data_IF_962123898135
#
_entry.id   IF_962123898135
#
_cell.length_a   1.000
_cell.length_b   1.000
_cell.length_c   1.000
_cell.angle_alpha   90.00
_cell.angle_beta   90.00
_cell.angle_gamma   90.00
#
_symmetry.space_group_name_H-M   'P 1'
#
loop_
_entity.id
_entity.type
_entity.pdbx_description
1 polymer ?
#
# COMPACT_ATOMS: atom_id res chain seq x y z
N UNK A 1 -11.61 -6.34 -10.12
CA UNK A 1 -10.72 -7.74 -10.12
C UNK A 1 -9.72 -7.81 -11.35
N UNK A 2 -8.78 -8.34 -10.74
CA UNK A 2 -7.43 -8.27 -11.59
C UNK A 2 -7.03 -9.64 -11.53
N UNK A 3 -6.35 -10.65 -12.54
CA UNK A 3 -6.22 -12.01 -12.60
C UNK A 3 -4.49 -11.81 -13.37
N UNK A 4 -3.36 -12.68 -12.93
CA UNK A 4 -2.48 -12.45 -13.29
C UNK A 4 -1.66 -14.10 -13.38
N UNK A 5 -0.91 -14.36 -13.96
CA UNK A 5 -0.12 -16.00 -14.34
C UNK A 5 0.91 -15.51 -13.52
N UNK A 6 0.90 -16.26 -12.53
CA UNK A 6 2.60 -15.92 -11.23
C UNK A 6 3.66 -16.69 -12.12
N UNK A 7 3.25 -17.56 -13.40
CA UNK A 7 4.33 -17.71 -14.40
C UNK A 7 5.04 -16.99 -15.62
N UNK A 8 4.41 -15.76 -15.66
CA UNK A 8 4.40 -15.40 -16.22
C UNK A 8 5.67 -14.29 -16.08
N UNK A 9 6.95 -14.40 -17.63
CA UNK A 9 8.05 -13.83 -17.18
C UNK A 9 8.08 -12.28 -16.34
N UNK A 10 6.92 -11.46 -16.43
CA UNK A 10 6.82 -9.85 -16.65
C UNK A 10 6.38 -9.83 -14.69
N UNK A 11 6.05 -11.06 -14.59
CA UNK A 11 5.41 -11.22 -12.94
C UNK A 11 6.45 -11.79 -12.22
N UNK A 12 7.81 -12.38 -12.47
CA UNK A 12 9.26 -12.65 -11.80
C UNK A 12 9.82 -12.06 -10.88
N UNK A 13 10.35 -10.41 -10.60
CA UNK A 13 9.84 -10.05 -9.90
C UNK A 13 9.37 -9.38 -8.97
N UNK A 14 8.04 -10.04 -8.31
CA UNK A 14 7.06 -9.84 -7.46
C UNK A 14 7.57 -10.78 -6.69
N UNK A 15 7.54 -10.73 -5.56
CA UNK A 15 8.12 -11.36 -4.36
C UNK A 15 7.13 -12.44 -3.65
N UNK A 16 7.25 -13.42 -3.35
CA UNK A 16 6.61 -14.56 -3.02
C UNK A 16 4.98 -14.71 -3.79
N UNK A 17 5.20 -14.34 -5.32
CA UNK A 17 3.99 -14.66 -5.89
C UNK A 17 3.89 -16.12 -6.33
N UNK A 18 4.57 -16.91 -6.45
CA UNK A 18 4.30 -18.32 -6.48
C UNK A 18 3.81 -19.10 -5.22
N UNK A 19 3.67 -18.05 -4.01
CA UNK A 19 2.79 -18.92 -2.70
C UNK A 19 1.95 -17.97 -2.63
N UNK A 20 0.99 -17.14 -3.38
CA UNK A 20 -0.05 -16.36 -3.30
C UNK A 20 -1.10 -17.71 -3.81
N UNK A 21 -2.37 -17.11 -3.67
CA UNK A 21 -3.94 -18.17 -3.54
C UNK A 21 -4.30 -18.30 -4.70
N UNK A 22 -4.01 -18.90 -5.92
CA UNK A 22 -4.38 -19.28 -7.24
C UNK A 22 -5.88 -19.24 -7.07
N UNK A 23 -6.57 -19.12 -8.46
CA UNK A 23 -7.92 -19.43 -8.50
C UNK A 23 -7.84 -21.57 -9.22
N UNK A 24 -9.04 -21.44 -9.36
CA UNK A 24 -9.12 -22.75 -10.29
C UNK A 24 -8.63 -23.00 -11.59
N UNK A 25 -7.71 -22.06 -12.13
CA UNK A 25 -7.45 -21.92 -13.63
C UNK A 25 -5.93 -21.44 -13.33
N UNK A 26 -5.29 -21.67 -11.89
CA UNK A 26 -4.09 -21.46 -11.40
C UNK A 26 -3.30 -19.68 -11.30
N UNK A 27 -4.55 -18.97 -11.29
CA UNK A 27 -4.29 -17.42 -11.60
C UNK A 27 -4.24 -17.06 -10.35
N UNK A 28 -2.96 -15.80 -10.14
CA UNK A 28 -3.52 -15.33 -8.98
C UNK A 28 -4.34 -13.93 -9.04
N UNK A 29 -5.14 -13.80 -7.84
CA UNK A 29 -6.19 -12.95 -7.98
C UNK A 29 -6.18 -12.31 -6.68
N UNK A 30 -6.50 -10.76 -7.68
CA UNK A 30 -6.97 -9.48 -6.21
C UNK A 30 -7.78 -8.81 -6.75
N UNK A 31 -8.20 -7.78 -5.65
CA UNK A 31 -9.06 -7.02 -6.02
C UNK A 31 -8.55 -5.09 -5.97
N UNK A 32 -9.20 -4.22 -6.13
CA UNK A 32 -8.82 -3.05 -6.07
C UNK A 32 -10.15 -2.14 -6.31
N UNK A 33 -10.12 -1.04 -5.74
CA UNK A 33 -10.62 0.07 -6.15
C UNK A 33 -10.31 0.77 -6.82
N UNK A 34 -11.22 1.62 -8.22
CA UNK A 34 -11.25 2.18 -9.33
C UNK A 34 -11.97 3.26 -9.47
N UNK A 35 -11.23 4.68 -9.57
CA UNK A 35 -12.36 5.62 -9.91
C UNK A 35 -12.07 5.84 -11.45
N UNK A 36 -12.63 5.75 -12.73
CA UNK A 36 -12.16 6.37 -13.55
C UNK A 36 -13.73 7.72 -14.04
N UNK A 37 -12.52 9.57 -14.14
CA UNK A 37 -13.20 10.25 -14.70
C UNK A 37 -13.00 10.76 -15.85
N UNK A 38 -13.70 10.63 -16.99
CA UNK A 38 -13.34 10.90 -18.27
C UNK A 38 -13.84 12.58 -19.21
N UNK A 39 -13.74 12.97 -19.63
CA UNK A 39 -14.15 14.69 -20.22
C UNK A 39 -15.47 14.47 -21.19
N UNK A 40 -16.15 15.17 -20.80
CA UNK A 40 -17.25 15.13 -21.20
C UNK A 40 -17.82 15.67 -22.83
N UNK A 41 -16.62 16.05 -23.20
CA UNK A 41 -17.27 17.18 -24.48
C UNK A 41 -15.89 16.74 -25.34
N UNK A 42 -14.81 16.19 -24.90
CA UNK A 42 -13.62 15.93 -25.60
C UNK A 42 -12.60 14.64 -25.85
N UNK A 43 -12.40 14.16 -26.94
CA UNK A 43 -12.09 12.79 -26.69
C UNK A 43 -10.88 12.78 -25.81
N UNK A 44 -11.09 11.61 -24.59
CA UNK A 44 -9.87 11.22 -23.91
C UNK A 44 -8.54 10.32 -24.74
N UNK A 45 -7.71 11.65 -25.36
CA UNK A 45 -6.65 10.05 -25.75
C UNK A 45 -5.14 10.40 -24.75
N UNK A 46 -5.33 10.83 -24.06
CA UNK A 46 -4.56 10.69 -22.95
C UNK A 46 -5.31 10.07 -21.40
N UNK A 47 -4.32 9.04 -21.03
CA UNK A 47 -4.81 8.62 -19.56
C UNK A 47 -3.55 9.08 -18.44
N UNK A 48 -4.17 10.02 -17.45
CA UNK A 48 -2.94 9.96 -15.91
C UNK A 48 -3.54 8.73 -15.15
N UNK A 49 -3.42 8.04 -14.78
CA UNK A 49 -3.39 7.00 -13.54
C UNK A 49 -2.36 7.70 -12.26
N UNK A 50 -3.56 8.26 -11.37
CA UNK A 50 -3.90 8.53 -9.73
C UNK A 50 -3.06 7.33 -8.94
N UNK A 51 -2.30 6.93 -8.73
CA UNK A 51 -1.98 5.92 -7.25
C UNK A 51 -1.84 6.70 -6.04
N UNK A 52 -3.17 6.64 -5.79
CA UNK A 52 -3.82 7.09 -4.70
C UNK A 52 -2.96 7.23 -3.59
N UNK A 53 -2.37 8.19 -3.09
CA UNK A 53 -1.53 8.60 -1.38
C UNK A 53 -2.44 8.01 -0.36
N UNK A 54 -2.45 6.93 0.36
CA UNK A 54 -2.81 6.40 1.91
C UNK A 54 -4.57 6.44 1.33
N UNK A 55 -5.10 5.66 0.03
CA UNK A 55 -6.29 5.98 -0.48
C UNK A 55 -6.79 7.07 -0.45
N UNK A 56 -6.58 8.28 -0.72
CA UNK A 56 -6.45 9.53 -1.35
C UNK A 56 -6.19 10.09 -2.63
N UNK A 57 -6.81 9.99 -3.22
CA UNK A 57 -7.25 10.77 -4.69
C UNK A 57 -6.66 12.04 -4.72
N UNK A 58 -5.51 12.04 -5.53
CA UNK A 58 -4.65 13.28 -5.42
C UNK A 58 -4.68 14.22 -7.15
N UNK A 59 -4.88 13.35 -8.24
CA UNK A 59 -4.65 13.40 -9.28
C UNK A 59 -5.38 15.26 -9.65
N UNK A 60 -6.58 14.85 -9.67
CA UNK A 60 -7.36 16.35 -9.98
C UNK A 60 -7.49 16.77 -8.91
N UNK A 61 -6.92 17.20 -7.91
CA UNK A 61 -6.60 17.92 -6.51
C UNK A 61 -5.63 19.04 -7.11
N UNK A 62 -4.54 18.01 -7.83
CA UNK A 62 -2.96 18.77 -8.12
C UNK A 62 -2.60 19.14 -8.83
N UNK A 63 -3.69 18.97 -10.28
CA UNK A 63 -3.73 19.27 -11.19
C UNK A 63 -4.70 20.49 -11.88
N UNK A 64 -5.99 20.32 -11.52
CA UNK A 64 -7.29 20.77 -11.93
C UNK A 64 -7.64 22.05 -10.54
N UNK A 65 -6.50 22.06 -9.37
CA UNK A 65 -6.92 22.97 -8.08
C UNK A 65 -8.51 22.86 -7.84
N UNK A 66 -8.69 21.41 -7.83
CA UNK A 66 -9.64 21.31 -6.96
C UNK A 66 -9.87 20.83 -5.31
N UNK A 67 -10.47 20.73 -4.81
CA UNK A 67 -10.66 20.38 -3.20
C UNK A 67 -9.73 19.37 -2.99
N UNK A 68 -8.65 19.43 -2.10
CA UNK A 68 -8.24 18.13 -1.82
C UNK A 68 -9.18 17.04 -1.03
N UNK A 69 -10.07 16.48 -1.24
CA UNK A 69 -11.07 15.96 -0.43
C UNK A 69 -10.92 14.49 -0.30
N UNK A 70 -12.13 14.59 1.25
CA UNK A 70 -11.91 13.33 1.05
C UNK A 70 -13.30 12.87 0.59
N UNK A 71 -14.00 13.16 0.07
CA UNK A 71 -15.12 13.17 -0.62
C UNK A 71 -15.51 11.68 -1.29
N UNK A 72 -16.74 11.40 -0.70
CA UNK A 72 -17.42 10.03 -1.26
C UNK A 72 -17.01 9.97 -2.63
N UNK A 73 -17.17 8.79 -3.34
CA UNK A 73 -16.60 8.89 -4.70
C UNK A 73 -17.59 9.09 -5.59
N UNK A 74 -19.00 8.64 -4.96
CA UNK A 74 -19.86 9.68 -5.96
C UNK A 74 -19.73 10.96 -6.13
N UNK A 75 -19.13 11.99 -5.45
CA UNK A 75 -18.77 13.56 -5.51
C UNK A 75 -17.46 13.65 -5.58
N UNK A 76 -16.80 13.49 -6.92
CA UNK A 76 -15.25 14.40 -7.12
C UNK A 76 -15.59 15.21 -7.32
N UNK A 77 -15.24 16.62 -6.84
CA UNK A 77 -15.21 17.87 -7.54
C UNK A 77 -13.85 18.28 -9.10
N UNK A 78 -14.39 18.49 -10.00
CA UNK A 78 -13.44 18.25 -11.09
C UNK A 78 -12.19 19.15 -11.11
N UNK A 79 -12.53 20.35 -10.15
CA UNK A 79 -12.00 21.39 -10.38
C UNK A 79 -11.70 22.80 -11.42
N UNK A 80 -11.44 23.17 -11.93
CA UNK A 80 -11.00 23.79 -13.32
C UNK A 80 -10.80 23.08 -14.44
N UNK A 81 -10.98 22.09 -14.45
CA UNK A 81 -11.09 21.14 -15.38
C UNK A 81 -9.54 21.02 -16.47
N UNK A 82 -8.75 21.51 -15.95
CA UNK A 82 -7.43 21.92 -16.94
C UNK A 82 -7.16 20.11 -17.68
N UNK A 83 -7.20 19.22 -16.98
CA UNK A 83 -6.76 17.99 -17.04
C UNK A 83 -7.94 17.04 -18.02
N UNK A 84 -9.34 17.48 -18.23
CA UNK A 84 -10.07 17.21 -19.05
C UNK A 84 -9.89 18.26 -20.56
N UNK A 85 -9.69 19.15 -19.91
CA UNK A 85 -9.88 20.21 -21.47
C UNK A 85 -8.61 19.80 -22.31
N UNK A 86 -7.81 18.88 -21.74
CA UNK A 86 -6.53 18.50 -22.42
C UNK A 86 -6.88 17.09 -23.30
N UNK A 87 -7.75 16.55 -22.91
CA UNK A 87 -8.57 14.92 -23.11
C UNK A 87 -7.49 14.17 -22.24
N UNK A 88 -7.37 15.03 -20.90
CA UNK A 88 -6.98 13.25 -20.03
C UNK A 88 -8.30 12.70 -19.21
N UNK A 89 -8.12 11.56 -19.71
CA UNK A 89 -9.22 10.69 -18.58
C UNK A 89 -8.08 10.22 -17.08
N UNK A 90 -8.54 10.40 -16.32
CA UNK A 90 -7.64 10.24 -15.28
C UNK A 90 -8.50 9.06 -14.15
N UNK A 91 -7.46 7.95 -13.77
CA UNK A 91 -7.97 6.52 -13.28
C UNK A 91 -7.38 6.59 -11.73
N UNK A 92 -7.94 6.79 -10.62
CA UNK A 92 -7.67 6.72 -9.64
C UNK A 92 -7.65 5.12 -9.02
N UNK A 93 -6.44 4.84 -8.60
CA UNK A 93 -6.41 3.25 -8.29
C UNK A 93 -5.76 3.01 -6.72
N UNK A 94 -6.53 2.48 -6.24
CA UNK A 94 -6.35 1.96 -4.86
C UNK A 94 -5.42 0.51 -5.03
N UNK A 95 -4.04 0.63 -4.31
CA UNK A 95 -3.02 0.15 -4.03
C UNK A 95 -2.99 -0.87 -3.04
N UNK A 96 -2.96 -0.19 -2.03
CA UNK A 96 -2.80 -0.13 -1.01
C UNK A 96 -3.40 -1.34 -0.02
N UNK A 97 -3.20 -2.06 0.68
CA UNK A 97 -3.95 -3.33 1.38
C UNK A 97 -4.45 -2.87 2.80
N UNK A 98 -3.06 -2.01 3.41
CA UNK A 98 -3.40 -2.34 4.70
C UNK A 98 -3.91 -0.53 5.04
N UNK A 99 -4.81 0.47 4.00
CA UNK A 99 -5.63 0.94 4.15
C UNK A 99 -6.79 0.93 5.10
N UNK A 100 -7.60 1.10 5.90
CA UNK A 100 -8.67 1.45 6.20
C UNK A 100 -9.79 1.81 5.29
N UNK A 101 -10.03 0.74 4.58
CA UNK A 101 -10.85 1.60 3.22
C UNK A 101 -12.21 2.06 3.38
N UNK A 102 -12.64 2.75 3.34
CA UNK A 102 -14.21 3.71 3.67
C UNK A 102 -14.47 4.13 2.01
N UNK A 103 -15.88 4.89 1.85
CA UNK A 103 -16.42 5.95 0.59
C UNK A 103 -15.04 7.06 0.26
N UNK A 104 -14.34 7.52 1.43
CA UNK A 104 -13.14 8.16 1.01
C UNK A 104 -12.06 7.77 0.77
N UNK A 105 -12.15 6.42 1.23
CA UNK A 105 -10.28 5.79 1.44
C UNK A 105 -10.74 4.57 0.32
N UNK A 106 -9.58 4.61 -0.54
CA UNK A 106 -9.35 3.87 -1.53
C UNK A 106 -8.33 2.58 -1.13
N UNK A 107 -8.69 1.72 -1.61
CA UNK A 107 -7.25 0.23 -1.27
C UNK A 107 -7.16 -0.93 -2.28
N UNK A 108 -7.13 -2.03 -1.89
CA UNK A 108 -7.51 -3.14 -2.39
C UNK A 108 -6.45 -4.45 -1.33
N UNK A 109 -7.62 -5.81 -1.57
CA UNK A 109 -7.55 -6.77 -1.15
C UNK A 109 -6.20 -7.68 -2.07
N UNK A 110 -5.59 -7.77 -1.85
CA UNK A 110 -4.35 -8.67 -2.56
C UNK A 110 -4.35 -9.91 -1.51
N UNK A 111 -4.19 -11.24 -2.12
CA UNK A 111 -3.89 -12.65 -1.76
C UNK A 111 -3.39 -12.96 -0.81
N UNK A 112 -3.54 -14.01 -0.09
CA UNK A 112 -2.65 -14.47 1.37
C UNK A 112 -1.35 -15.19 0.48
N UNK A 113 -0.46 -15.04 0.98
CA UNK A 113 0.74 -16.24 1.22
C UNK A 113 0.31 -17.72 1.45
N UNK A 114 0.50 -18.72 1.21
CA UNK A 114 0.66 -20.12 1.92
C UNK A 114 1.61 -20.84 1.33
N UNK A 115 2.38 -21.68 2.58
CA UNK A 115 3.60 -23.00 2.35
C UNK A 115 3.00 -24.10 2.38
N UNK A 116 2.81 -24.98 1.07
CA UNK A 116 2.39 -26.37 1.40
C UNK A 116 0.75 -25.77 1.98
N UNK A 117 0.04 -24.97 1.60
CA UNK A 117 -1.26 -25.02 2.20
C UNK A 117 -1.18 -24.51 3.27
N UNK A 118 -0.55 -24.16 3.79
CA UNK A 118 -0.32 -23.93 5.38
C UNK A 118 -0.21 -22.20 5.60
N UNK A 119 -1.13 -21.30 6.34
CA UNK A 119 -0.41 -19.97 6.30
C UNK A 119 0.80 -19.79 6.94
N UNK A 120 1.05 -18.79 6.46
CA UNK A 120 2.88 -18.20 6.45
C UNK A 120 2.89 -17.89 7.87
N UNK A 121 3.93 -17.70 8.29
CA UNK A 121 4.34 -16.70 9.88
C UNK A 121 5.77 -16.74 9.93
N UNK A 122 6.25 -15.68 10.34
CA UNK A 122 7.44 -14.69 10.06
C UNK A 122 7.67 -13.68 11.31
N UNK A 123 9.09 -13.30 11.02
CA UNK A 123 9.06 -12.23 12.06
C UNK A 123 8.67 -11.06 11.32
N UNK A 124 8.05 -10.20 11.91
CA UNK A 124 7.65 -8.94 11.92
C UNK A 124 8.19 -7.61 13.02
N UNK A 125 8.67 -6.65 12.07
CA UNK A 125 8.59 -5.27 13.36
C UNK A 125 8.06 -4.40 13.26
N UNK A 126 7.67 -3.93 13.97
CA UNK A 126 6.24 -2.69 14.04
C UNK A 126 7.24 -1.31 15.23
N UNK A 127 7.82 -0.25 14.19
CA UNK A 127 8.00 1.33 15.13
C UNK A 127 6.55 1.37 15.48
N UNK A 128 6.68 1.96 16.63
CA UNK A 128 5.36 2.81 17.40
C UNK A 128 5.86 4.67 17.36
N UNK A 129 5.73 5.02 17.25
CA UNK A 129 5.80 6.70 17.58
C UNK A 129 4.66 7.54 18.13
N UNK A 130 4.25 7.53 19.44
CA UNK A 130 2.90 8.03 19.71
C UNK A 130 3.56 10.14 19.88
N UNK A 131 2.82 10.37 19.81
CA UNK A 131 2.40 11.80 19.18
C UNK A 131 1.90 12.03 20.74
N UNK A 132 1.07 11.54 21.36
CA UNK A 132 0.46 11.63 22.64
C UNK A 132 0.62 10.23 23.58
N UNK A 133 0.16 10.38 24.77
CA UNK A 133 0.62 9.32 26.08
C UNK A 133 -0.45 8.50 25.58
N UNK A 134 -0.40 7.19 25.42
CA UNK A 134 -1.62 6.09 25.30
C UNK A 134 -1.23 4.65 25.40
N UNK A 135 -1.94 3.76 25.82
CA UNK A 135 -1.97 2.16 26.61
C UNK A 135 -1.80 1.63 25.55
N UNK A 136 -2.61 2.00 24.70
CA UNK A 136 -2.93 0.80 23.66
C UNK A 136 -2.57 1.01 22.28
N UNK A 137 -2.07 0.52 21.35
CA UNK A 137 -1.41 1.01 19.82
C UNK A 137 -1.72 -0.22 19.07
N UNK A 138 -2.34 0.23 17.82
CA UNK A 138 -2.09 -0.86 16.55
C UNK A 138 -0.89 -1.78 16.36
N UNK A 139 -0.40 -2.30 16.25
CA UNK A 139 0.82 -3.43 15.80
C UNK A 139 0.78 -2.55 14.24
N UNK A 140 0.72 -1.46 14.46
CA UNK A 140 1.35 -1.12 12.61
C UNK A 140 1.56 0.72 12.89
N UNK A 141 2.43 0.86 11.52
CA UNK A 141 2.98 2.48 11.79
C UNK A 141 1.29 3.19 11.29
N UNK A 142 1.12 4.03 12.30
CA UNK A 142 -0.18 5.03 12.52
C UNK A 142 -1.15 3.71 12.21
N UNK A 143 -2.56 4.47 11.63
CA UNK A 143 -3.60 4.02 11.97
C UNK A 143 -4.18 3.33 10.29
N UNK A 144 -3.29 1.90 10.24
CA UNK A 144 -3.22 0.91 9.39
C UNK A 144 -3.69 0.01 10.21
N UNK A 145 -3.85 -0.77 8.74
CA UNK A 145 -4.22 -2.45 9.15
C UNK A 145 -3.21 -3.21 9.55
N UNK A 146 -2.90 -3.55 10.53
CA UNK A 146 -1.74 -4.58 10.67
C UNK A 146 -1.36 -6.02 10.53
N UNK A 147 -0.11 -6.48 10.61
CA UNK A 147 -0.38 -7.73 10.21
C UNK A 147 -0.60 -8.41 11.61
N UNK A 148 -1.47 -9.17 12.13
CA UNK A 148 -1.61 -9.79 13.17
C UNK A 148 -0.57 -10.92 14.27
N UNK A 149 -0.74 -10.54 15.28
CA UNK A 149 0.17 -11.67 15.68
C UNK A 149 0.10 -12.95 15.71
N UNK A 150 0.78 -13.77 15.52
CA UNK A 150 0.55 -15.19 15.56
C UNK A 150 -0.15 -16.18 17.02
N UNK A 151 0.22 -15.46 17.53
CA UNK A 151 -0.31 -15.82 19.04
C UNK A 151 -0.37 -14.32 20.10
N UNK A 152 -1.35 -14.13 20.99
CA UNK A 152 -1.61 -13.48 21.86
C UNK A 152 -0.58 -13.30 23.43
N UNK A 153 -0.07 -14.94 23.20
CA UNK A 153 1.20 -15.00 24.24
C UNK A 153 2.76 -14.22 23.76
N UNK A 154 3.05 -13.54 24.57
CA UNK A 154 3.67 -12.48 24.21
C UNK A 154 5.31 -12.98 24.99
N UNK A 155 5.76 -13.95 25.07
CA UNK A 155 6.47 -15.00 25.59
C UNK A 155 7.82 -14.53 24.31
N UNK A 156 7.63 -14.93 23.43
CA UNK A 156 8.45 -15.09 22.23
C UNK A 156 9.05 -13.66 21.90
N UNK A 157 7.94 -12.70 22.53
CA UNK A 157 7.78 -11.35 21.60
C UNK A 157 8.91 -10.42 22.33
N UNK A 158 9.48 -9.36 21.68
CA UNK A 158 10.08 -8.31 22.08
C UNK A 158 9.82 -6.94 21.92
N UNK A 159 9.66 -6.01 23.09
CA UNK A 159 9.66 -4.69 23.11
C UNK A 159 10.79 -4.07 23.81
N UNK A 160 10.94 -3.18 22.71
CA UNK A 160 12.02 -1.75 23.20
C UNK A 160 11.85 -0.63 23.33
N UNK A 161 12.50 0.45 23.81
CA UNK A 161 12.26 1.84 23.76
C UNK A 161 13.27 2.62 23.58
N UNK A 162 13.68 3.35 22.91
CA UNK A 162 14.33 4.65 22.97
C UNK A 162 14.36 5.60 22.74
N UNK A 163 15.02 7.39 22.85
CA UNK A 163 14.57 8.30 23.29
C UNK A 163 14.62 9.21 21.80
N UNK A 164 15.47 8.49 21.13
CA UNK A 164 15.71 9.18 19.80
C UNK A 164 16.17 8.39 19.05
N UNK A 165 16.40 8.14 17.58
CA UNK A 165 16.53 7.33 16.17
C UNK A 165 17.43 6.63 16.35
N UNK A 166 18.83 7.39 16.96
CA UNK A 166 20.05 6.56 17.09
C UNK A 166 20.14 6.24 18.69
N UNK A 167 19.44 6.24 19.48
CA UNK A 167 19.58 5.50 21.05
C UNK A 167 19.72 4.48 20.92
N UNK A 168 20.15 4.17 22.43
CA UNK A 168 20.11 2.78 22.60
C UNK A 168 18.91 2.51 22.80
N UNK A 169 18.78 0.72 22.37
CA UNK A 169 17.63 0.25 22.57
C UNK A 169 17.35 -0.43 24.29
N UNK A 170 16.32 0.18 25.26
CA UNK A 170 15.77 -0.80 26.34
C UNK A 170 14.98 -1.60 26.18
N UNK A 171 14.94 -2.99 26.54
CA UNK A 171 14.03 -3.74 26.53
C UNK A 171 13.25 -3.85 27.73
N UNK A 172 11.86 -3.55 27.42
CA UNK A 172 10.65 -3.87 28.50
C UNK A 172 10.66 -5.04 28.25
N UNK A 173 10.68 -5.63 29.99
CA UNK A 173 9.86 -6.85 30.42
C UNK A 173 8.79 -7.21 29.73
N UNK A 174 8.55 -8.37 29.69
CA UNK A 174 7.19 -9.13 28.65
C UNK A 174 5.99 -9.14 29.63
N UNK A 175 6.34 -8.68 31.30
CA UNK A 175 5.30 -8.79 32.27
C UNK A 175 4.76 -7.32 32.18
N UNK A 176 5.36 -6.24 31.84
CA UNK A 176 5.15 -4.93 31.66
C UNK A 176 3.86 -4.44 30.35
N UNK A 177 3.42 -5.49 29.50
CA UNK A 177 2.98 -5.06 28.43
C UNK A 177 2.13 -6.78 27.83
N UNK A 178 1.15 -6.56 26.86
CA UNK A 178 0.58 -8.06 26.18
C UNK A 178 -0.07 -7.18 24.87
N UNK A 179 -0.31 -8.70 24.07
CA UNK A 179 -1.67 -8.12 23.02
C UNK A 179 -2.48 -8.33 23.40
N UNK A 180 -3.04 -7.04 23.35
CA UNK A 180 -4.64 -6.77 23.83
C UNK A 180 -4.92 -5.39 23.35
N UNK A 181 -5.95 -5.13 23.10
CA UNK A 181 -6.76 -3.56 23.16
C UNK A 181 -7.71 -3.57 24.06
N UNK A 182 -7.05 -2.07 24.75
CA UNK A 182 -8.05 -1.61 25.42
C UNK A 182 -9.03 -0.41 24.79
N UNK A 183 -10.41 -0.53 24.84
CA UNK A 183 -11.90 0.34 24.28
C UNK A 183 -12.34 0.11 25.81
N UNK A 184 -13.23 1.53 25.80
CA UNK A 184 -14.15 1.53 26.93
C UNK A 184 -13.91 1.45 28.49
N UNK A 185 -12.53 0.98 28.43
CA UNK A 185 -12.36 0.84 30.32
C UNK A 185 -11.89 -0.53 30.42
N UNK A 186 -12.04 -1.81 29.38
CA UNK A 186 -12.02 -3.03 29.45
C UNK A 186 -10.59 -3.41 28.45
N UNK A 187 -10.26 -4.39 28.89
CA UNK A 187 -8.68 -4.80 28.40
C UNK A 187 -9.00 -6.31 27.37
N UNK A 188 -9.20 -6.28 26.24
CA UNK A 188 -9.64 -7.75 25.75
C UNK A 188 -7.97 -7.88 24.97
N UNK A 189 -8.05 -9.51 25.22
CA UNK A 189 -6.79 -9.89 24.37
C UNK A 189 -7.26 -9.70 22.70
N UNK A 190 -6.00 -9.15 21.80
CA UNK A 190 -6.15 -8.44 20.69
C UNK A 190 -4.73 -9.06 19.96
N UNK A 191 -4.91 -9.41 19.08
CA UNK A 191 -4.03 -9.68 17.83
C UNK A 191 -3.05 -9.05 17.19
N UNK A 192 -4.02 -7.95 16.91
CA UNK A 192 -3.61 -6.88 16.16
C UNK A 192 -2.81 -5.22 17.33
N UNK A 193 -3.15 -5.58 18.52
CA UNK A 193 -2.96 -4.64 19.31
C UNK A 193 -2.40 -4.87 20.22
N UNK A 194 -1.19 -3.73 20.36
CA UNK A 194 -0.33 -3.89 21.97
C UNK A 194 -0.99 -2.84 22.93
N UNK A 195 -0.48 -3.49 24.32
CA UNK A 195 -1.48 -2.95 25.80
C UNK A 195 0.08 -2.52 26.00
N UNK A 196 0.09 -1.54 27.02
CA UNK A 196 0.84 -1.46 28.05
C UNK A 196 0.29 -0.71 29.33
N UNK A 197 0.53 -1.09 30.83
CA UNK A 197 -0.59 -0.07 31.62
C UNK A 197 0.19 1.27 31.78
N UNK A 198 1.25 1.24 31.93
CA UNK A 198 2.68 2.27 31.89
C UNK A 198 2.19 3.34 30.73
N UNK A 199 1.99 3.17 29.73
CA UNK A 199 1.95 3.27 28.42
C UNK A 199 2.73 3.88 27.95
N UNK A 200 2.47 4.34 26.39
CA UNK A 200 3.59 4.62 25.45
C UNK A 200 3.82 6.28 25.28
N UNK A 201 4.78 6.54 26.00
CA UNK A 201 5.12 8.24 26.23
C UNK A 201 5.12 8.44 24.86
N UNK A 202 4.63 9.93 24.85
CA UNK A 202 5.03 10.74 23.23
C UNK A 202 6.33 11.28 23.53
N UNK A 203 6.96 11.50 21.90
CA UNK A 203 7.92 11.51 21.54
C UNK A 203 9.36 10.40 21.70
N UNK A 204 8.80 9.46 22.60
CA UNK A 204 9.64 8.19 22.58
C UNK A 204 9.51 7.00 21.30
N UNK A 205 10.67 6.01 20.89
CA UNK A 205 10.10 5.82 19.78
C UNK A 205 9.99 3.94 20.61
N UNK A 206 8.98 3.42 20.13
CA UNK A 206 8.69 1.54 20.25
C UNK A 206 9.01 1.04 19.15
N UNK A 207 9.88 -0.33 19.81
CA UNK A 207 10.00 -1.39 18.26
C UNK A 207 9.66 -2.58 19.21
N UNK A 208 8.23 -3.07 18.51
CA UNK A 208 7.78 -4.44 18.73
C UNK A 208 8.01 -5.70 17.74
N UNK A 209 8.82 -6.36 18.07
CA UNK A 209 9.58 -7.77 17.39
C UNK A 209 8.58 -8.54 17.91
N UNK A 210 7.70 -9.22 16.46
CA UNK A 210 7.02 -10.38 17.30
C UNK A 210 6.82 -11.52 15.98
N UNK A 211 6.14 -12.75 16.26
CA UNK A 211 6.07 -13.45 14.79
C UNK A 211 4.48 -12.68 14.46
N UNK A 212 4.62 -12.42 13.17
CA UNK A 212 3.29 -12.09 12.78
C UNK A 212 2.53 -13.48 11.78
N UNK A 213 1.65 -13.23 11.45
CA UNK A 213 0.45 -14.70 10.99
C UNK A 213 0.20 -13.64 9.51
N UNK A 214 -0.36 -14.40 8.66
CA UNK A 214 -1.23 -14.09 7.35
C UNK A 214 -1.08 -12.67 6.52
N UNK A 215 0.86 -13.18 6.31
CA UNK A 215 1.26 -12.03 4.78
C UNK A 215 0.25 -12.98 3.90
N UNK A 216 0.46 -11.12 3.26
CA UNK A 216 -0.86 -10.87 2.23
C UNK A 216 0.81 -10.31 0.59
N UNK A 217 0.52 -10.97 -0.71
CA UNK A 217 1.08 -10.70 -1.89
C UNK A 217 1.26 -8.84 -2.20
N UNK A 218 2.36 -8.59 -1.04
CA UNK A 218 2.56 -7.34 -1.07
C UNK A 218 3.25 -6.73 -2.45
N UNK A 219 3.63 -7.18 -3.11
CA UNK A 219 4.10 -7.04 -4.42
C UNK A 219 2.64 -6.73 -5.88
N UNK A 220 1.56 -7.34 -5.18
CA UNK A 220 0.40 -7.11 -5.91
C UNK A 220 0.06 -5.80 -6.14
N UNK A 221 0.82 -4.33 -5.30
CA UNK A 221 0.34 -3.15 -5.12
C UNK A 221 0.99 -2.92 -6.70
N UNK A 222 1.89 -3.20 -7.06
CA UNK A 222 2.87 -3.19 -8.59
C UNK A 222 2.30 -3.72 -9.37
N UNK A 223 1.39 -4.74 -9.15
CA UNK A 223 0.35 -5.34 -10.08
C UNK A 223 -0.94 -4.65 -10.60
N UNK A 224 -0.79 -3.61 -9.46
CA UNK A 224 -2.71 -3.20 -9.32
C UNK A 224 -2.59 -2.08 -10.69
N UNK A 225 -1.02 -1.46 -9.93
CA UNK A 225 -0.69 0.24 -10.83
C UNK A 225 -0.52 -0.35 -12.40
N UNK A 226 0.16 -1.21 -12.93
CA UNK A 226 0.90 -2.14 -14.43
C UNK A 226 -0.63 -2.39 -14.87
N UNK A 227 -1.66 -3.30 -14.17
CA UNK A 227 -2.74 -4.16 -14.97
C UNK A 227 -4.07 -2.75 -15.29
N UNK A 228 -3.90 -1.92 -14.43
CA UNK A 228 -5.26 -0.76 -14.12
C UNK A 228 -4.68 -0.18 -15.86
N UNK A 229 -3.27 0.48 -15.88
CA UNK A 229 -2.97 0.84 -17.07
C UNK A 229 -2.86 0.19 -18.26
N UNK A 230 -2.29 -1.08 -18.28
CA UNK A 230 -2.47 -2.15 -19.66
C UNK A 230 -4.03 -2.11 -19.70
N UNK A 231 -5.59 -2.39 -19.00
CA UNK A 231 -6.49 -2.71 -19.44
C UNK A 231 -7.28 -1.24 -20.03
N UNK A 232 -6.48 0.14 -19.39
CA UNK A 232 -7.53 1.05 -19.94
C UNK A 232 -7.11 1.45 -20.99
N UNK A 233 -5.72 1.25 -21.20
CA UNK A 233 -5.06 1.23 -22.70
C UNK A 233 -5.51 0.43 -23.88
N UNK A 234 -5.42 -0.75 -23.27
CA UNK A 234 -5.39 -2.11 -24.33
C UNK A 234 -6.51 -3.38 -24.17
N UNK A 235 -7.26 -3.05 -23.55
CA UNK A 235 -8.57 -3.94 -23.21
C UNK A 235 -9.49 -4.14 -23.69
N UNK A 236 -9.15 -3.45 -25.28
CA UNK A 236 -10.38 -3.63 -26.33
C UNK A 236 -11.84 -3.08 -25.51
N UNK A 237 -13.02 -4.17 -25.63
CA UNK A 237 -13.90 -3.22 -25.58
C UNK A 237 -14.42 -4.10 -23.91
N UNK A 238 -13.73 -4.46 -23.30
CA UNK A 238 -14.05 -4.54 -21.68
C UNK A 238 -13.57 -3.27 -20.80
N UNK A 239 -12.72 -1.96 -21.58
CA UNK A 239 -12.43 -0.95 -21.08
C UNK A 239 -13.20 0.08 -21.55
N UNK A 240 -13.59 0.79 -20.66
CA UNK A 240 -14.72 1.98 -21.11
C UNK A 240 -13.88 3.06 -22.01
N UNK A 241 -12.48 3.39 -21.98
CA UNK A 241 -11.73 4.11 -22.67
C UNK A 241 -10.72 3.83 -23.82
N UNK A 242 -10.06 2.59 -23.29
CA UNK A 242 -9.21 1.86 -24.40
C UNK A 242 -9.20 2.53 -25.87
N UNK A 243 -9.93 2.12 -26.65
CA UNK A 243 -10.62 2.86 -28.03
C UNK A 243 -10.04 4.02 -28.12
N UNK A 244 -9.39 4.91 -27.20
CA UNK A 244 -9.41 6.20 -27.12
C UNK A 244 -8.09 7.02 -27.06
N UNK A 245 -7.58 5.74 -25.96
CA UNK A 245 -6.57 6.22 -25.69
C UNK A 245 -4.92 6.21 -26.42
N UNK A 246 -4.52 7.20 -26.70
CA UNK A 246 -3.43 6.82 -27.39
C UNK A 246 -1.82 6.76 -26.64
N UNK A 247 -1.59 7.62 -25.19
CA UNK A 247 -0.93 7.81 -24.12
C UNK A 247 -1.45 7.82 -22.88
N UNK A 248 -0.45 7.20 -22.11
CA UNK A 248 -0.74 6.64 -20.49
C UNK A 248 0.39 7.08 -19.89
N UNK A 249 0.00 7.45 -18.69
CA UNK A 249 0.76 8.26 -17.66
C UNK A 249 0.13 7.79 -16.07
N UNK A 250 1.43 7.66 -15.28
CA UNK A 250 1.39 7.29 -14.03
C UNK A 250 1.69 8.09 -12.74
N UNK A 251 0.72 9.16 -11.92
CA UNK A 251 1.44 10.21 -10.84
C UNK A 251 1.01 9.23 -9.65
N UNK A 252 2.22 9.76 -8.85
CA UNK A 252 1.95 9.55 -7.39
C UNK A 252 2.80 10.52 -6.68
N UNK A 253 2.37 11.11 -5.57
CA UNK A 253 3.18 11.96 -4.98
C UNK A 253 3.64 11.40 -3.62
N UNK A 254 5.03 11.73 -3.38
CA UNK A 254 5.39 10.90 -1.51
C UNK A 254 5.80 9.67 -1.84
N UNK A 255 5.19 9.05 -0.75
CA UNK A 255 4.84 7.81 -0.97
C UNK A 255 4.48 6.75 -2.05
N UNK A 256 3.84 7.38 -2.53
CA UNK A 256 3.25 6.57 -4.19
C UNK A 256 4.00 7.21 -5.20
N UNK A 257 5.03 8.47 -5.32
CA UNK A 257 5.78 8.60 -5.95
C UNK A 257 7.56 7.79 -5.88
N UNK A 258 7.57 7.09 -4.69
CA UNK A 258 8.51 5.91 -4.03
C UNK A 258 7.52 4.75 -4.72
N UNK A 259 6.83 4.26 -4.79
CA UNK A 259 6.31 3.15 -5.24
C UNK A 259 6.09 3.31 -6.68
N UNK A 260 5.94 4.24 -7.69
CA UNK A 260 6.05 4.49 -9.10
C UNK A 260 7.54 4.62 -9.37
N UNK A 261 8.63 4.73 -8.32
CA UNK A 261 10.35 4.34 -8.68
C UNK A 261 10.54 3.05 -8.48
N UNK A 262 9.86 2.50 -7.40
CA UNK A 262 10.10 1.06 -7.13
C UNK A 262 9.50 0.69 -8.60
N UNK A 263 8.71 0.84 -9.33
CA UNK A 263 7.45 -0.50 -9.86
C UNK A 263 8.38 -0.25 -11.42
N UNK A 264 9.30 0.67 -11.23
CA UNK A 264 10.49 1.13 -12.65
C UNK A 264 11.45 0.14 -12.15
N UNK A 265 12.21 0.18 -10.86
CA UNK A 265 13.22 -0.77 -10.50
C UNK A 265 12.86 -2.13 -11.07
N UNK A 266 11.78 -2.50 -10.58
CA UNK A 266 11.27 -3.78 -10.52
C UNK A 266 10.88 -4.25 -11.78
N UNK A 267 11.23 -3.41 -12.86
CA UNK A 267 10.73 -3.50 -14.50
C UNK A 267 9.45 -4.04 -14.83
N UNK A 268 8.46 -3.58 -13.72
CA UNK A 268 7.21 -3.26 -14.13
C UNK A 268 6.10 -3.02 -15.38
N UNK A 269 7.25 -2.16 -16.00
CA UNK A 269 6.46 -1.35 -17.03
C UNK A 269 6.12 -1.72 -18.50
N UNK A 270 6.34 -3.14 -18.59
CA UNK A 270 5.56 -4.38 -19.67
C UNK A 270 4.51 -5.08 -18.71
N UNK A 271 3.13 -5.29 -19.21
CA UNK A 271 2.44 -6.16 -19.33
C UNK A 271 2.44 -7.54 -19.46
N UNK A 272 1.80 -8.65 -19.24
CA UNK A 272 1.76 -10.34 -19.55
C UNK A 272 1.96 -10.30 -20.71
N UNK A 273 1.30 -9.55 -21.66
CA UNK A 273 1.81 -9.36 -23.35
C UNK A 273 2.64 -8.94 -23.90
N UNK A 274 3.90 -8.35 -22.84
CA UNK A 274 5.09 -7.59 -23.20
C UNK A 274 4.68 -5.77 -23.84
N UNK A 275 3.69 -5.62 -23.56
CA UNK A 275 3.90 -4.13 -24.23
C UNK A 275 4.07 -3.43 -22.96
N UNK A 276 4.01 -2.07 -23.34
CA UNK A 276 4.50 -0.81 -22.53
C UNK A 276 3.50 -0.36 -22.36
N UNK A 277 3.34 -0.60 -20.84
CA UNK A 277 2.07 -0.05 -20.25
C UNK A 277 1.88 1.61 -20.51
N UNK A 278 2.85 2.44 -19.42
CA UNK A 278 3.13 3.76 -19.42
C UNK A 278 4.17 4.63 -20.08
N UNK A 279 4.03 5.44 -21.14
CA UNK A 279 4.82 6.03 -21.77
C UNK A 279 5.65 7.41 -21.21
N UNK A 280 4.78 7.29 -19.64
CA UNK A 280 5.63 8.70 -18.49
C UNK A 280 5.22 8.29 -16.95
N UNK A 281 6.01 8.45 -16.31
CA UNK A 281 5.97 8.48 -14.79
C UNK A 281 6.18 9.52 -14.26
N UNK A 282 5.34 10.51 -13.21
CA UNK A 282 5.54 11.35 -12.25
C UNK A 282 5.62 11.13 -11.49
N UNK A 283 7.09 10.34 -10.75
CA UNK A 283 7.16 10.24 -9.15
C UNK A 283 7.34 11.34 -8.93
N UNK A 284 6.28 12.42 -7.91
CA UNK A 284 6.36 13.63 -7.33
C UNK A 284 6.89 13.60 -6.14
N UNK A 285 7.67 14.29 -5.76
CA UNK A 285 8.74 14.00 -3.97
C UNK A 285 8.64 13.19 -3.66
N UNK A 286 9.40 12.07 -4.36
CA UNK A 286 9.67 10.80 -3.91
C UNK A 286 10.56 10.08 -2.63
N UNK A 287 12.13 11.28 -2.97
CA UNK A 287 12.83 11.27 -2.13
C UNK A 287 13.55 9.76 -2.27
N UNK A 288 14.62 9.63 -1.85
CA UNK A 288 15.60 8.61 -1.67
C UNK A 288 15.52 7.22 -1.23
N UNK A 289 14.66 7.36 -0.25
CA UNK A 289 14.70 6.07 0.78
C UNK A 289 13.19 4.97 0.38
N UNK A 290 13.45 4.02 0.09
CA UNK A 290 12.55 2.44 -0.15
C UNK A 290 11.34 2.34 0.50
N UNK A 291 9.96 2.14 -0.16
CA UNK A 291 9.20 1.61 0.77
C UNK A 291 8.76 -0.36 0.51
N UNK A 292 7.84 -0.59 1.58
CA UNK A 292 7.56 -1.60 1.48
C UNK A 292 6.41 -2.27 0.85
N UNK A 293 6.48 -2.32 -0.72
CA UNK A 293 5.98 -2.43 -1.70
C UNK A 293 6.12 -3.65 -2.17
N UNK A 294 7.25 -4.49 -1.92
CA UNK A 294 7.68 -5.91 -2.58
C UNK A 294 7.97 -6.73 -1.40
N UNK A 295 8.04 -7.23 -0.58
CA UNK A 295 8.53 -7.96 0.24
C UNK A 295 7.58 -8.23 1.28
N UNK A 296 7.78 -10.13 1.98
CA UNK A 296 7.11 -10.35 2.93
C UNK A 296 6.96 -10.21 4.32
N UNK A 297 5.56 -9.95 4.85
CA UNK A 297 5.15 -8.63 5.97
C UNK A 297 5.91 -7.54 5.89
N UNK A 298 5.59 -6.93 3.96
CA UNK A 298 6.06 -5.20 3.85
C UNK A 298 4.81 -4.67 4.00
N UNK A 299 4.69 -3.47 4.76
CA UNK A 299 3.62 -2.66 4.97
C UNK A 299 4.12 -1.39 4.70
N UNK A 300 2.87 -1.53 3.09
CA UNK A 300 3.33 -0.05 2.73
C UNK A 300 2.95 1.45 3.32
N UNK A 301 2.01 1.45 4.09
CA UNK A 301 2.38 2.90 5.12
C UNK A 301 3.46 3.20 5.93
N UNK A 302 4.22 2.04 6.17
CA UNK A 302 5.58 2.07 7.11
C UNK A 302 6.41 3.27 6.50
N UNK A 303 6.25 4.38 7.25
CA UNK A 303 7.64 5.81 6.93
C UNK A 303 8.75 4.80 7.24
N UNK A 304 9.61 5.04 6.33
CA UNK A 304 10.96 4.78 6.48
C UNK A 304 11.79 5.60 7.52
N UNK A 305 12.70 4.78 8.57
CA UNK A 305 12.97 5.85 9.70
C UNK A 305 14.29 6.19 8.34
N UNK A 306 15.10 7.09 9.51
CA UNK A 306 16.62 7.30 8.91
C UNK A 306 17.37 6.24 8.97
N UNK A 307 18.31 5.81 7.61
CA UNK A 307 18.98 5.05 7.51
C UNK A 307 19.47 4.08 6.21
N UNK A 308 20.36 3.47 6.38
CA UNK A 308 20.72 3.19 5.20
C UNK A 308 19.95 2.00 4.17
N UNK A 309 19.49 1.03 4.72
CA UNK A 309 18.93 0.28 4.18
C UNK A 309 17.07 0.64 3.86
N UNK A 310 16.87 1.80 3.76
CA UNK A 310 15.97 2.28 3.05
C UNK A 310 16.24 3.00 2.27
N UNK A 311 17.44 3.58 1.61
CA UNK A 311 17.76 4.16 0.41
C UNK A 311 17.30 3.40 -0.98
N UNK A 312 16.65 4.16 -1.90
CA UNK A 312 16.46 3.59 -2.91
C UNK A 312 17.86 4.01 -4.28
N UNK A 313 18.26 2.73 -4.51
CA UNK A 313 17.51 1.83 -5.03
C UNK A 313 18.08 0.34 -4.20
N UNK A 314 19.27 0.99 -2.82
CA UNK A 314 19.40 0.11 -1.92
C UNK A 314 18.89 -0.73 -1.65
N UNK A 315 19.07 -2.11 -0.91
CA UNK A 315 17.95 -2.81 0.11
C UNK A 315 18.80 -3.77 0.54
#
# INVERSE_FOLDING_TARGET
>A
TFKVDPKNSTNRSVIDIDHATTDENGLVTFTSDVVILKPAHVRPSRLLVDVVNRGRKRAVADFNMASPNLEPRSSIDPGNGFLFDRGYAVASIGWQFDVFRSDALMGMDPPYLLRNRKMVTGTNVVEIRPNNHMTSSLLANRIHRPYPAASTDNSNARLFVREWEDGPDTKIPNSEWCFAKEADGELTADDEYIYMASGFQAGKIYNVIYEAKNPVLTGASLLSVRDIGSWLKYGGKDSPISSEVDFAYAYGISQTGRLLRSYLYFGMNLDESERQVYDGLLPHVAGGRRGDFNHRFGQPSQQSGPGFGHLFPFT
#
